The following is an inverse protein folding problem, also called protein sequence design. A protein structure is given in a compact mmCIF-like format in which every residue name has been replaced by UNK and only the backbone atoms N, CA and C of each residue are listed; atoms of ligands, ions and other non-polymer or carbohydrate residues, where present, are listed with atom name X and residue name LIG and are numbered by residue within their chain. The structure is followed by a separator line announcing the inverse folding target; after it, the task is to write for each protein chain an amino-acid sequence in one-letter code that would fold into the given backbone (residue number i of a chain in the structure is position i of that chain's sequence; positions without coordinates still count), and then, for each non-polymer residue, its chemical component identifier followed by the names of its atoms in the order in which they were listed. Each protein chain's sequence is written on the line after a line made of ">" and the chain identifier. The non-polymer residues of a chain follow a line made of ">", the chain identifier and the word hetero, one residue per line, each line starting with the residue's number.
data_IF_740899097040
#
_entry.id   IF_740899097040
#
_cell.length_a   1.000
_cell.length_b   1.000
_cell.length_c   1.000
_cell.angle_alpha   90.00
_cell.angle_beta   90.00
_cell.angle_gamma   90.00
#
_symmetry.space_group_name_H-M   'P 1'
#
loop_
_entity.id
_entity.type
_entity.pdbx_description
1 polymer ?
#
# COMPACT_ATOMS: atom_id res chain seq x y z
N UNK A 1 -33.23 19.68 34.24
CA UNK A 1 -33.00 20.14 32.23
C UNK A 1 -32.29 19.15 31.46
N UNK A 2 -34.01 19.07 30.85
CA UNK A 2 -34.24 18.71 29.52
C UNK A 2 -33.42 18.92 28.27
N UNK A 3 -32.91 18.08 27.94
CA UNK A 3 -31.98 18.59 26.43
C UNK A 3 -33.33 18.55 25.32
N UNK A 4 -33.69 19.60 24.64
CA UNK A 4 -34.79 19.68 23.59
C UNK A 4 -34.20 18.87 22.14
N UNK A 5 -34.92 18.00 21.58
CA UNK A 5 -34.66 17.07 20.42
C UNK A 5 -34.47 18.37 18.86
N UNK A 6 -35.05 19.12 18.88
CA UNK A 6 -35.39 20.32 18.01
C UNK A 6 -34.34 21.01 16.78
N UNK A 7 -32.80 20.33 17.39
CA UNK A 7 -31.59 20.82 16.72
C UNK A 7 -30.86 20.25 15.29
N UNK A 8 -31.71 18.59 15.32
CA UNK A 8 -31.44 17.93 14.32
C UNK A 8 -32.09 18.33 12.75
N UNK A 9 -33.28 18.89 13.02
CA UNK A 9 -34.45 19.07 11.70
C UNK A 9 -33.93 20.35 11.08
N UNK A 10 -33.48 21.27 11.46
CA UNK A 10 -32.75 22.68 11.18
C UNK A 10 -31.25 22.25 10.02
N UNK A 11 -30.73 21.49 10.95
CA UNK A 11 -29.24 20.86 10.42
C UNK A 11 -29.93 20.15 8.62
N UNK A 12 -30.71 19.48 9.09
CA UNK A 12 -31.35 18.65 7.89
C UNK A 12 -31.87 19.50 6.42
N UNK A 13 -32.77 20.45 6.72
CA UNK A 13 -33.38 21.13 5.64
C UNK A 13 -32.09 22.48 5.01
N UNK A 14 -30.98 23.02 6.34
CA UNK A 14 -29.62 23.55 5.69
C UNK A 14 -28.85 22.52 4.81
N UNK A 15 -28.87 21.19 4.94
CA UNK A 15 -28.46 20.48 4.01
C UNK A 15 -29.02 20.26 2.76
N UNK A 16 -29.96 20.44 2.45
CA UNK A 16 -30.83 19.90 1.38
C UNK A 16 -31.01 21.16 0.30
N UNK A 17 -30.55 22.34 1.21
CA UNK A 17 -30.52 23.49 0.47
C UNK A 17 -28.90 23.83 -0.22
N UNK A 18 -27.53 23.25 0.65
CA UNK A 18 -26.38 23.22 -0.32
C UNK A 18 -26.49 21.93 -1.05
N UNK A 19 -27.35 20.74 -1.67
CA UNK A 19 -27.36 20.28 -2.14
C UNK A 19 -27.60 20.89 -3.91
N UNK A 20 -27.83 21.93 -4.12
CA UNK A 20 -28.06 22.34 -5.05
C UNK A 20 -27.25 23.42 -5.54
N UNK A 21 -25.95 22.92 -5.34
CA UNK A 21 -24.64 23.62 -5.71
C UNK A 21 -23.49 23.16 -5.95
N UNK A 22 -23.66 21.61 -6.62
CA UNK A 22 -22.33 21.19 -6.96
C UNK A 22 -21.91 21.46 -7.89
N UNK A 23 -20.43 22.13 -8.29
CA UNK A 23 -19.80 21.74 -9.30
C UNK A 23 -19.35 20.73 -9.82
N UNK A 24 -19.48 20.11 -10.97
CA UNK A 24 -19.24 19.23 -12.16
C UNK A 24 -17.85 18.63 -11.50
N UNK A 25 -17.70 17.00 -11.00
CA UNK A 25 -16.87 16.25 -11.29
C UNK A 25 -16.27 16.10 -12.72
N UNK A 26 -14.46 16.50 -12.72
CA UNK A 26 -13.88 16.33 -13.99
C UNK A 26 -13.99 14.84 -14.31
N UNK A 27 -14.81 14.86 -15.16
CA UNK A 27 -14.77 13.31 -16.29
C UNK A 27 -13.69 12.82 -16.05
N UNK A 28 -13.58 11.16 -15.85
CA UNK A 28 -12.55 9.83 -15.71
C UNK A 28 -12.67 10.24 -17.65
N UNK A 29 -11.14 10.31 -18.02
CA UNK A 29 -11.07 10.07 -19.46
C UNK A 29 -11.56 8.65 -19.78
N UNK A 30 -11.97 8.23 -20.92
CA UNK A 30 -12.49 6.92 -21.83
C UNK A 30 -11.96 5.71 -21.44
N UNK A 31 -10.70 6.05 -21.44
CA UNK A 31 -9.48 4.77 -21.15
C UNK A 31 -9.31 4.96 -19.95
N UNK A 32 -9.64 5.57 -19.24
CA UNK A 32 -9.05 5.34 -17.45
C UNK A 32 -10.55 4.59 -17.17
N UNK A 33 -11.90 4.52 -17.80
CA UNK A 33 -13.17 4.04 -17.20
C UNK A 33 -12.86 2.61 -17.80
N UNK A 34 -12.57 2.43 -19.18
CA UNK A 34 -12.62 1.11 -19.48
C UNK A 34 -11.45 0.52 -19.33
N UNK A 35 -10.25 1.01 -18.66
CA UNK A 35 -9.39 0.14 -17.84
C UNK A 35 -9.81 -0.68 -16.55
N UNK A 36 -10.61 0.31 -15.65
CA UNK A 36 -11.53 0.15 -14.55
C UNK A 36 -11.95 -0.70 -14.46
N UNK A 37 -13.19 -0.52 -15.52
CA UNK A 37 -13.84 -1.58 -16.03
C UNK A 37 -13.39 -3.15 -15.74
N UNK A 38 -12.63 -3.46 -16.61
CA UNK A 38 -11.89 -4.47 -17.04
C UNK A 38 -10.91 -4.77 -15.76
N UNK A 39 -10.63 -4.56 -14.95
CA UNK A 39 -9.89 -4.65 -13.51
C UNK A 39 -10.69 -5.35 -13.04
N UNK A 40 -12.19 -4.71 -13.35
CA UNK A 40 -13.10 -4.96 -11.80
C UNK A 40 -13.86 -6.52 -12.73
N UNK A 41 -13.67 -6.42 -13.65
CA UNK A 41 -14.27 -7.79 -14.25
C UNK A 41 -13.03 -9.04 -14.02
N UNK A 42 -12.16 -8.98 -14.43
CA UNK A 42 -11.55 -9.72 -14.05
C UNK A 42 -10.96 -10.11 -12.75
N UNK A 43 -11.42 -8.84 -11.74
CA UNK A 43 -11.20 -9.16 -10.32
C UNK A 43 -12.83 -10.13 -9.96
N UNK A 44 -13.98 -9.94 -10.20
CA UNK A 44 -15.20 -10.70 -9.72
C UNK A 44 -15.44 -11.98 -10.49
N UNK A 45 -14.58 -12.21 -11.70
CA UNK A 45 -14.32 -13.42 -12.71
C UNK A 45 -13.36 -14.46 -11.49
N UNK A 46 -12.09 -13.65 -11.04
CA UNK A 46 -11.19 -14.20 -10.12
C UNK A 46 -11.65 -15.13 -8.85
N UNK A 47 -12.39 -13.73 -8.43
CA UNK A 47 -12.92 -14.09 -6.99
C UNK A 47 -14.30 -14.96 -6.61
N UNK A 48 -14.49 -14.98 -7.82
CA UNK A 48 -16.01 -16.57 -8.07
C UNK A 48 -15.00 -17.75 -7.91
N UNK A 49 -14.07 -18.01 -8.46
CA UNK A 49 -12.97 -18.70 -8.55
C UNK A 49 -12.24 -19.54 -7.07
N UNK A 50 -12.49 -18.63 -6.10
CA UNK A 50 -11.65 -18.62 -4.67
C UNK A 50 -12.56 -19.33 -3.45
N UNK A 51 -14.16 -19.47 -3.49
CA UNK A 51 -15.00 -20.33 -2.94
C UNK A 51 -14.47 -21.57 -2.76
N UNK A 52 -13.62 -22.45 -3.44
CA UNK A 52 -13.39 -23.61 -3.65
C UNK A 52 -12.59 -24.09 -2.56
N UNK A 53 -12.76 -24.24 -1.42
CA UNK A 53 -11.90 -24.41 -0.19
C UNK A 53 -11.08 -25.67 -0.29
N UNK A 54 -9.73 -25.91 0.00
CA UNK A 54 -8.53 -26.66 0.33
C UNK A 54 -7.19 -26.06 0.24
N UNK A 55 -5.84 -25.95 1.16
CA UNK A 55 -4.70 -25.97 0.95
C UNK A 55 -4.78 -24.55 -0.33
N UNK A 56 -4.09 -23.61 0.91
CA UNK A 56 -4.03 -22.43 0.27
C UNK A 56 -3.08 -21.89 -1.01
N UNK A 57 -2.33 -23.21 -1.36
CA UNK A 57 -1.57 -23.12 -2.32
C UNK A 57 -1.24 -24.33 -3.44
N UNK A 58 -3.01 -24.48 -3.15
CA UNK A 58 -3.63 -26.00 -4.43
C UNK A 58 -3.56 -25.40 -5.68
N UNK A 59 -4.25 -23.83 -6.04
CA UNK A 59 -4.37 -23.48 -7.16
C UNK A 59 -2.71 -23.46 -7.64
N UNK A 60 -1.54 -22.85 -6.82
CA UNK A 60 -0.56 -23.02 -7.95
C UNK A 60 0.03 -23.94 -8.79
N UNK A 61 -0.33 -25.34 -8.11
CA UNK A 61 -0.60 -26.44 -9.26
C UNK A 61 -1.10 -26.52 -10.48
N UNK A 62 -2.10 -25.55 -10.67
CA UNK A 62 -3.10 -25.34 -11.65
C UNK A 62 -2.65 -25.65 -12.80
N UNK A 63 -2.93 -25.86 -14.04
CA UNK A 63 -2.42 -26.17 -15.22
C UNK A 63 -2.18 -24.80 -16.05
N UNK A 64 -3.21 -23.62 -15.63
CA UNK A 64 -3.13 -22.53 -15.88
C UNK A 64 -2.42 -21.54 -15.37
N UNK A 65 -2.13 -21.61 -13.80
CA UNK A 65 -1.19 -20.69 -13.47
C UNK A 65 0.59 -21.58 -13.16
N UNK A 66 0.67 -22.33 -14.16
CA UNK A 66 2.01 -23.57 -13.92
C UNK A 66 2.93 -22.58 -14.63
N UNK A 67 3.06 -21.95 -15.95
CA UNK A 67 3.44 -20.65 -16.50
C UNK A 67 3.64 -19.92 -15.55
N UNK A 68 2.95 -18.97 -14.90
CA UNK A 68 3.39 -17.93 -14.35
C UNK A 68 3.73 -17.84 -12.80
N UNK A 69 3.67 -19.34 -12.33
CA UNK A 69 4.66 -19.70 -11.01
C UNK A 69 6.11 -19.79 -11.30
N UNK A 70 6.62 -20.86 -12.67
CA UNK A 70 7.42 -21.05 -13.04
C UNK A 70 8.68 -19.74 -13.44
N UNK A 71 7.64 -18.53 -13.92
CA UNK A 71 8.46 -17.97 -14.21
C UNK A 71 8.85 -16.73 -13.08
N UNK A 72 7.93 -17.00 -11.54
CA UNK A 72 8.22 -16.05 -10.66
C UNK A 72 9.05 -16.85 -9.81
N UNK A 73 9.29 -18.29 -9.72
CA UNK A 73 9.77 -19.07 -9.35
C UNK A 73 11.48 -18.41 -8.25
N UNK A 74 11.67 -18.68 -9.79
CA UNK A 74 13.58 -17.74 -9.74
C UNK A 74 13.58 -16.43 -9.51
N UNK A 75 12.59 -15.65 -9.23
CA UNK A 75 12.32 -14.34 -9.12
C UNK A 75 12.44 -13.93 -7.74
N UNK A 76 11.75 -14.52 -6.90
CA UNK A 76 11.38 -15.04 -5.55
C UNK A 76 12.22 -15.62 -4.75
N UNK A 77 13.81 -16.41 -5.30
CA UNK A 77 13.92 -17.14 -4.30
C UNK A 77 14.59 -17.09 -3.24
N UNK A 78 14.83 -15.91 -2.78
CA UNK A 78 14.92 -15.34 -1.39
C UNK A 78 14.04 -15.71 -0.77
N UNK A 79 12.86 -15.39 -0.65
CA UNK A 79 11.52 -15.24 -0.38
C UNK A 79 10.73 -16.81 -0.15
N UNK A 80 11.43 -17.62 -1.50
CA UNK A 80 11.18 -19.03 -1.57
C UNK A 80 12.08 -20.17 -0.71
N UNK A 81 13.25 -19.90 -0.66
CA UNK A 81 14.23 -20.94 0.08
C UNK A 81 14.74 -21.75 -0.86
N UNK A 82 15.86 -21.34 -1.65
CA UNK A 82 16.79 -22.08 -2.38
C UNK A 82 18.18 -21.43 -2.60
N UNK A 83 18.71 -21.28 -0.96
CA UNK A 83 20.31 -20.76 -1.46
C UNK A 83 20.57 -20.44 0.41
N UNK A 84 22.12 -20.22 0.45
CA UNK A 84 22.37 -19.75 2.00
C UNK A 84 22.54 -18.59 2.73
N UNK A 85 20.83 -18.26 2.98
CA UNK A 85 20.47 -17.27 3.99
C UNK A 85 18.78 -18.21 4.72
N UNK A 86 19.29 -18.49 5.97
CA UNK A 86 18.20 -20.01 6.82
C UNK A 86 17.15 -19.23 6.72
N UNK A 87 16.20 -20.36 6.31
CA UNK A 87 14.96 -21.12 6.40
C UNK A 87 13.92 -19.96 7.58
N UNK A 88 14.12 -19.00 7.74
CA UNK A 88 13.14 -17.77 8.85
C UNK A 88 12.03 -17.75 8.63
N UNK A 89 11.38 -17.90 6.94
CA UNK A 89 10.43 -17.09 6.78
C UNK A 89 9.28 -17.44 5.62
N UNK A 90 8.90 -19.24 6.09
CA UNK A 90 7.74 -19.46 5.11
C UNK A 90 6.59 -19.55 5.90
N UNK A 91 6.68 -18.71 7.26
CA UNK A 91 5.43 -18.29 7.80
C UNK A 91 5.50 -17.36 7.71
N UNK A 92 6.14 -15.98 7.53
CA UNK A 92 5.66 -14.41 6.73
C UNK A 92 5.65 -14.79 5.27
N UNK A 93 6.20 -15.88 4.70
CA UNK A 93 5.36 -16.01 3.37
C UNK A 93 3.72 -16.23 3.18
N UNK A 94 3.39 -17.21 4.40
CA UNK A 94 2.50 -17.87 4.55
C UNK A 94 0.99 -16.66 5.09
N UNK A 95 1.82 -15.73 5.70
CA UNK A 95 0.83 -14.37 6.51
C UNK A 95 0.76 -13.48 5.38
N UNK A 96 1.59 -13.37 4.14
CA UNK A 96 1.56 -12.22 3.46
C UNK A 96 1.45 -12.11 2.49
N UNK A 97 1.38 -13.67 1.58
CA UNK A 97 1.60 -13.22 0.02
C UNK A 97 0.45 -14.91 0.19
N UNK A 98 -1.05 -13.84 -0.09
CA UNK A 98 -2.37 -14.78 -0.41
C UNK A 98 -2.27 -14.70 -1.98
N UNK A 99 -3.06 -15.29 -2.70
CA UNK A 99 -2.60 -15.50 -3.92
C UNK A 99 -3.29 -13.76 -4.63
N UNK A 100 -3.88 -13.38 -4.57
CA UNK A 100 -3.92 -11.81 -4.85
C UNK A 100 -2.83 -10.94 -4.88
N UNK A 101 -1.87 -11.19 -3.33
CA UNK A 101 -0.93 -10.68 -3.66
C UNK A 101 0.15 -10.98 -4.76
N UNK A 102 0.80 -12.36 -4.82
CA UNK A 102 1.21 -13.13 -5.49
C UNK A 102 1.20 -12.19 -7.16
N UNK A 103 0.12 -12.33 -7.56
CA UNK A 103 -0.72 -12.02 -8.96
C UNK A 103 -0.24 -10.45 -8.80
N UNK A 104 -0.06 -9.69 -7.69
CA UNK A 104 -0.30 -7.97 -7.31
C UNK A 104 1.63 -8.20 -7.53
N UNK A 105 1.70 -8.51 -7.22
CA UNK A 105 3.29 -8.68 -7.70
C UNK A 105 3.87 -9.49 -8.57
N UNK A 106 3.43 -10.23 -9.45
CA UNK A 106 3.58 -10.98 -10.74
C UNK A 106 3.35 -9.32 -11.85
N UNK A 107 1.85 -8.67 -11.66
CA UNK A 107 1.88 -7.77 -12.51
C UNK A 107 2.70 -6.63 -12.45
N UNK A 108 3.50 -6.20 -11.14
CA UNK A 108 4.81 -5.50 -11.40
C UNK A 108 5.89 -5.55 -11.86
N UNK A 109 6.33 -7.02 -11.42
CA UNK A 109 6.99 -7.64 -12.78
C UNK A 109 6.81 -7.56 -13.53
N UNK A 110 6.20 -8.05 -14.47
CA UNK A 110 5.83 -7.69 -15.72
C UNK A 110 5.70 -6.64 -16.22
N UNK A 111 5.43 -5.43 -15.55
CA UNK A 111 5.68 -3.85 -16.13
C UNK A 111 6.75 -3.75 -15.65
N UNK A 112 7.82 -4.14 -15.09
CA UNK A 112 9.16 -3.78 -15.38
C UNK A 112 9.31 -2.73 -13.80
N UNK A 113 8.00 -3.20 -13.11
CA UNK A 113 8.16 -2.14 -11.45
C UNK A 113 9.47 -2.92 -10.95
N UNK A 114 9.67 -3.74 -10.62
CA UNK A 114 10.45 -4.61 -10.24
C UNK A 114 10.96 -6.19 -11.27
N UNK A 115 12.43 -6.48 -10.28
CA UNK A 115 12.35 -7.75 -11.35
C UNK A 115 12.56 -8.74 -10.09
N UNK A 116 13.04 -8.77 -9.10
CA UNK A 116 13.23 -9.63 -7.79
C UNK A 116 12.63 -9.44 -6.81
N UNK A 117 12.64 -9.92 -6.34
CA UNK A 117 11.49 -9.89 -4.64
C UNK A 117 12.42 -10.69 -3.87
N UNK A 118 13.67 -10.53 -2.99
CA UNK A 118 14.66 -11.19 -2.22
C UNK A 118 14.33 -11.63 -0.47
N UNK A 119 14.56 -11.09 0.18
CA UNK A 119 13.99 -11.00 1.48
C UNK A 119 13.37 -10.00 2.39
N UNK A 120 12.89 -10.02 3.70
CA UNK A 120 12.37 -9.31 4.49
C UNK A 120 12.70 -8.45 5.17
N UNK A 121 12.94 -7.54 5.04
CA UNK A 121 13.90 -6.26 5.54
C UNK A 121 12.95 -5.65 7.00
N UNK A 122 12.02 -5.10 6.69
CA UNK A 122 11.00 -4.95 8.07
C UNK A 122 9.24 -5.22 8.04
N UNK A 123 9.19 -5.70 9.61
CA UNK A 123 7.99 -6.58 9.81
C UNK A 123 6.97 -5.69 10.95
N UNK A 124 5.78 -5.30 10.15
CA UNK A 124 4.74 -4.59 10.95
C UNK A 124 3.80 -5.08 11.50
N UNK A 125 2.72 -5.02 11.70
CA UNK A 125 1.29 -5.12 11.87
C UNK A 125 0.29 -5.05 10.81
N UNK A 126 0.66 -3.87 10.18
CA UNK A 126 -0.22 -3.77 9.20
C UNK A 126 0.52 -4.07 7.76
N UNK A 127 1.71 -3.92 7.56
CA UNK A 127 2.07 -4.36 6.42
C UNK A 127 3.39 -4.90 6.64
N UNK A 128 4.17 -5.58 5.61
CA UNK A 128 5.79 -6.05 5.49
C UNK A 128 6.51 -5.83 4.48
N UNK A 129 7.95 -5.25 4.81
CA UNK A 129 8.51 -5.07 3.52
C UNK A 129 9.78 -5.39 3.37
N UNK A 130 9.61 -5.63 2.07
CA UNK A 130 11.07 -6.70 1.73
C UNK A 130 11.75 -5.59 0.41
N UNK A 131 13.17 -6.31 0.83
CA UNK A 131 14.20 -5.85 -0.42
C UNK A 131 13.84 -6.25 -1.71
N UNK A 132 14.00 -5.97 -3.05
CA UNK A 132 14.15 -6.48 -3.95
C UNK A 132 14.81 -5.49 -5.36
N UNK A 133 15.37 -5.80 -6.69
CA UNK A 133 15.64 -5.16 -7.78
C UNK A 133 14.54 -4.84 -8.50
N UNK A 134 15.24 -3.63 -9.29
CA UNK A 134 14.79 -3.29 -10.83
C UNK A 134 15.06 -3.90 -11.58
N UNK A 135 14.89 -3.73 -13.11
CA UNK A 135 15.26 -4.16 -14.33
C UNK A 135 16.67 -4.09 -14.39
N UNK A 136 17.16 -3.31 -13.97
CA UNK A 136 18.79 -2.42 -13.95
C UNK A 136 19.85 -2.73 -12.35
N UNK A 137 19.03 -3.64 -12.23
CA UNK A 137 19.45 -4.16 -10.70
C UNK A 137 19.70 -3.37 -9.37
N UNK A 138 18.88 -1.90 -9.81
CA UNK A 138 18.95 -0.96 -8.45
C UNK A 138 18.53 -1.77 -7.63
N UNK A 139 18.29 -1.54 -5.74
CA UNK A 139 17.74 -2.10 -4.77
C UNK A 139 16.38 -0.79 -4.93
N UNK A 140 15.33 -2.04 -4.49
CA UNK A 140 14.10 -1.20 -4.46
C UNK A 140 13.45 -1.81 -3.03
N UNK A 141 12.94 -1.20 -2.23
CA UNK A 141 11.75 -1.54 -1.22
C UNK A 141 10.37 -1.80 -1.45
N UNK A 142 9.85 -3.10 -1.31
CA UNK A 142 8.41 -3.46 -1.85
C UNK A 142 7.88 -3.58 -0.37
N UNK A 143 6.54 -2.62 0.25
CA UNK A 143 5.63 -2.74 0.79
C UNK A 143 4.75 -3.47 0.65
N UNK A 144 4.51 -4.41 1.37
CA UNK A 144 3.04 -5.70 1.27
C UNK A 144 2.57 -5.63 2.20
N UNK A 145 1.00 -4.81 2.02
CA UNK A 145 0.00 -4.42 3.22
C UNK A 145 -0.56 -6.20 3.32
N UNK A 146 -1.17 -6.23 4.44
CA UNK A 146 -2.07 -6.69 5.11
C UNK A 146 -3.04 -7.21 4.76
N UNK A 147 -3.92 -7.98 4.09
CA UNK A 147 -4.93 -8.03 3.53
C UNK A 147 -6.69 -8.55 4.96
N UNK A 148 -5.46 -8.61 5.70
CA UNK A 148 -6.60 -9.27 6.96
C UNK A 148 -7.36 -8.65 7.85
N UNK A 149 -8.18 -8.57 8.22
CA UNK A 149 -9.31 -8.31 8.94
C UNK A 149 -9.15 -7.17 10.58
N UNK A 150 -8.25 -8.01 11.57
CA UNK A 150 -7.84 -7.56 12.78
C UNK A 150 -7.02 -6.19 12.32
N UNK A 151 -6.08 -5.58 11.16
CA UNK A 151 -5.24 -4.87 10.88
C UNK A 151 -6.06 -3.09 10.37
N UNK A 152 -7.72 -3.83 9.94
CA UNK A 152 -8.83 -2.76 9.24
C UNK A 152 -9.14 -2.08 10.37
N UNK A 153 -9.45 -2.58 11.14
CA UNK A 153 -10.51 -1.76 12.19
C UNK A 153 -9.54 -0.48 12.90
N UNK A 154 -8.07 -0.94 12.88
CA UNK A 154 -7.50 0.22 13.30
C UNK A 154 -7.43 1.31 12.13
N UNK A 155 -6.81 1.03 10.63
CA UNK A 155 -6.72 1.64 9.75
C UNK A 155 -8.18 2.45 9.51
N UNK A 156 -9.37 1.94 9.60
CA UNK A 156 -10.46 2.98 9.10
C UNK A 156 -10.43 3.99 9.81
N UNK A 157 -9.96 4.30 11.58
CA UNK A 157 -9.78 5.78 11.86
C UNK A 157 -8.70 6.62 11.56
N UNK A 158 -8.18 6.48 10.41
CA UNK A 158 -7.39 7.38 9.56
C UNK A 158 -8.10 7.86 8.07
N UNK A 159 -8.85 7.11 8.07
CA UNK A 159 -9.67 7.52 6.70
C UNK A 159 -10.80 8.00 7.01
N UNK A 160 -11.65 8.36 8.28
CA UNK A 160 -12.80 8.95 8.45
C UNK A 160 -12.63 10.12 8.50
N UNK A 161 -13.13 10.98 7.42
CA UNK A 161 -13.30 12.28 7.23
C UNK A 161 -12.74 12.79 5.77
N UNK A 162 -11.41 12.06 5.15
CA UNK A 162 -11.23 12.23 4.10
C UNK A 162 -12.13 12.01 3.32
N UNK A 163 -12.68 13.85 2.18
CA UNK A 163 -13.72 13.16 0.89
C UNK A 163 -13.17 12.86 -0.42
N UNK A 164 -12.09 12.30 0.26
CA UNK A 164 -11.77 11.25 -1.23
C UNK A 164 -12.87 10.02 -1.06
N UNK A 165 -13.07 9.52 0.36
CA UNK A 165 -13.56 8.07 0.73
C UNK A 165 -14.96 7.74 0.97
N UNK A 166 -15.74 9.38 0.78
CA UNK A 166 -16.80 9.52 1.35
C UNK A 166 -18.06 8.84 0.12
N UNK A 167 -18.12 7.30 0.28
CA UNK A 167 -18.71 6.03 -0.07
C UNK A 167 -18.11 5.04 -0.21
N UNK A 168 -17.24 4.26 0.38
CA UNK A 168 -17.01 2.92 0.34
C UNK A 168 -16.99 2.38 1.85
N UNK A 169 -18.05 2.13 2.07
CA UNK A 169 -18.42 1.24 3.00
C UNK A 169 -18.59 0.16 3.25
N UNK A 170 -17.71 -0.71 2.26
CA UNK A 170 -18.68 -2.03 1.75
C UNK A 170 -17.81 -3.42 1.46
N UNK A 171 -16.27 -3.21 1.16
CA UNK A 171 -15.14 -4.19 0.67
C UNK A 171 -14.32 -3.79 1.18
N UNK A 172 -13.66 -4.87 2.59
CA UNK A 172 -12.45 -4.50 3.35
C UNK A 172 -11.34 -4.44 2.14
N UNK A 173 -11.39 -5.56 1.41
CA UNK A 173 -10.15 -5.44 0.00
C UNK A 173 -9.78 -3.87 -0.38
N UNK A 174 -10.81 -3.54 -1.12
CA UNK A 174 -11.11 -2.30 -1.89
C UNK A 174 -10.21 -1.03 -0.85
N UNK A 175 -10.34 -1.02 0.52
CA UNK A 175 -10.06 -0.11 1.64
C UNK A 175 -8.72 -0.13 1.61
N UNK A 176 -7.98 -1.30 1.32
CA UNK A 176 -6.55 -1.67 1.79
C UNK A 176 -5.83 -0.91 0.41
N UNK A 177 -6.64 -1.40 -0.53
CA UNK A 177 -6.05 -0.68 -2.20
C UNK A 177 -5.80 0.84 -2.14
N UNK A 178 -7.04 1.34 -1.74
CA UNK A 178 -7.20 2.71 -1.28
C UNK A 178 -6.04 3.35 -0.05
N UNK A 179 -5.98 2.63 1.07
CA UNK A 179 -4.62 2.92 1.77
C UNK A 179 -3.52 3.04 1.04
N UNK A 180 -3.31 1.76 0.29
CA UNK A 180 -1.64 1.84 -0.61
C UNK A 180 -1.73 3.42 -1.42
N UNK A 181 -2.53 3.39 -2.22
CA UNK A 181 -2.70 4.81 -3.53
C UNK A 181 -2.78 5.42 -2.47
N UNK A 182 -3.04 5.33 -0.91
CA UNK A 182 -3.12 6.89 -0.28
C UNK A 182 -1.56 7.14 0.15
N UNK A 183 -0.54 5.96 0.55
CA UNK A 183 0.82 6.05 0.90
C UNK A 183 1.28 6.64 -0.26
N UNK A 184 0.79 5.72 -1.67
CA UNK A 184 1.75 6.33 -2.48
C UNK A 184 1.76 7.49 -2.81
N UNK A 185 0.53 8.24 -3.13
CA UNK A 185 0.52 9.58 -3.15
C UNK A 185 0.75 10.82 -2.58
N UNK A 186 0.71 10.43 -0.67
CA UNK A 186 1.57 11.12 0.37
C UNK A 186 3.13 11.16 -0.01
N UNK A 187 3.56 10.19 -0.05
CA UNK A 187 5.07 10.11 -1.00
C UNK A 187 5.54 10.72 -2.19
N UNK A 188 4.62 11.22 -3.10
CA UNK A 188 4.81 11.86 -4.37
C UNK A 188 4.33 13.57 -3.77
N UNK A 189 3.59 13.48 -2.87
CA UNK A 189 3.32 14.77 -2.25
C UNK A 189 4.12 15.37 -1.39
N UNK A 190 4.63 14.81 -0.55
CA UNK A 190 6.27 15.13 0.22
C UNK A 190 7.31 14.98 -0.34
N UNK A 191 7.71 14.57 -1.35
CA UNK A 191 8.70 14.65 -2.31
C UNK A 191 8.74 15.76 -3.15
N UNK A 192 7.55 16.25 -4.09
CA UNK A 192 7.25 17.45 -4.75
C UNK A 192 7.78 18.45 -3.54
N UNK A 193 7.24 18.42 -2.52
CA UNK A 193 8.18 19.75 -1.46
C UNK A 193 9.44 19.41 -1.17
N UNK A 194 10.23 18.52 -1.72
CA UNK A 194 11.91 18.32 -1.93
C UNK A 194 12.18 17.61 -0.20
N UNK A 195 11.09 17.12 0.29
CA UNK A 195 11.03 16.70 1.99
C UNK A 195 11.83 15.16 1.41
N UNK A 196 12.85 14.38 2.50
CA UNK A 196 13.38 13.75 2.25
C UNK A 196 12.55 12.32 2.71
N UNK A 197 12.14 11.72 1.81
CA UNK A 197 11.00 10.58 1.93
C UNK A 197 11.45 9.73 0.64
N UNK A 198 11.26 8.25 0.79
CA UNK A 198 11.52 7.22 -0.18
C UNK A 198 10.63 7.38 -1.04
N UNK A 199 11.21 7.60 -2.10
CA UNK A 199 10.35 8.04 -4.04
C UNK A 199 9.74 7.02 -4.11
N UNK A 200 8.16 7.06 -4.51
CA UNK A 200 7.27 6.27 -4.72
C UNK A 200 7.45 6.08 -6.41
N UNK A 201 7.64 4.28 -6.71
CA UNK A 201 8.10 3.64 -7.98
C UNK A 201 6.77 3.84 -8.69
N UNK A 202 5.87 2.50 -7.65
CA UNK A 202 4.82 1.84 -8.65
C UNK A 202 3.56 1.59 -7.65
N UNK A 203 2.71 1.17 -7.68
CA UNK A 203 1.58 0.82 -6.84
C UNK A 203 0.90 -0.12 -7.51
N UNK A 204 0.30 -1.74 -6.87
CA UNK A 204 -0.93 -2.22 -7.19
C UNK A 204 -1.30 -2.65 -6.05
N UNK A 205 -2.74 -3.11 -6.16
CA UNK A 205 -3.50 -3.42 -5.07
C UNK A 205 -2.85 -2.87 -3.43
N UNK A 206 -2.75 -4.10 -3.03
CA UNK A 206 -1.64 -3.99 -1.44
C UNK A 206 -0.43 -3.92 -1.44
N UNK A 207 0.01 -3.93 -2.74
CA UNK A 207 1.40 -4.01 -2.89
C UNK A 207 2.13 -2.16 -3.29
N UNK A 208 3.01 -1.82 -2.84
CA UNK A 208 3.68 -0.64 -2.98
C UNK A 208 5.00 -0.55 -3.40
N UNK A 209 5.95 -0.41 -4.25
CA UNK A 209 7.13 -0.20 -4.64
C UNK A 209 7.61 1.03 -4.19
N UNK A 210 8.68 1.41 -3.78
CA UNK A 210 9.12 2.97 -3.26
C UNK A 210 11.23 2.49 -3.21
N UNK A 211 11.60 3.83 -3.39
CA UNK A 211 13.03 3.54 -3.59
C UNK A 211 13.56 2.82 -1.99
N UNK A 212 14.40 2.03 -2.22
CA UNK A 212 15.24 1.47 -0.88
C UNK A 212 16.28 2.42 0.18
N UNK A 213 15.86 2.68 0.80
CA UNK A 213 16.74 3.39 1.85
C UNK A 213 17.71 2.36 2.70
N UNK A 214 18.51 2.17 2.06
CA UNK A 214 19.83 1.49 2.89
C UNK A 214 21.18 1.60 2.17
N UNK A 215 22.22 0.09 2.41
CA UNK A 215 23.23 -0.01 2.21
C UNK A 215 23.18 -1.39 0.93
N UNK A 216 23.91 -1.74 0.26
CA UNK A 216 23.99 -2.97 -0.04
C UNK A 216 23.76 -4.35 0.98
N UNK A 217 24.36 -3.50 2.07
CA UNK A 217 24.32 -5.43 3.74
C UNK A 217 23.31 -4.49 3.93
N UNK A 218 22.59 -3.53 3.85
CA UNK A 218 21.62 -3.45 5.35
C UNK A 218 20.67 -2.05 4.98
N UNK A 219 18.99 -2.08 5.37
CA UNK A 219 18.67 -0.97 5.80
C UNK A 219 18.90 0.21 6.52
N UNK A 220 18.33 1.05 6.27
CA UNK A 220 19.07 2.58 6.99
C UNK A 220 18.20 1.86 8.18
N UNK A 221 19.13 2.35 9.53
CA UNK A 221 19.04 2.36 10.99
C UNK A 221 17.97 3.32 11.05
N UNK A 222 16.89 2.83 12.50
CA UNK A 222 16.38 4.08 12.81
C UNK A 222 16.56 4.91 13.66
N UNK A 223 16.50 6.06 13.57
CA UNK A 223 16.57 7.12 14.54
C UNK A 223 17.13 6.70 16.30
N UNK A 224 16.41 5.84 16.66
CA UNK A 224 16.60 5.17 17.86
C UNK A 224 17.65 4.54 18.14
N UNK A 225 18.35 3.69 16.79
CA UNK A 225 18.86 2.76 16.83
C UNK A 225 20.37 3.08 16.61
N UNK A 226 20.60 4.43 16.57
CA UNK A 226 22.23 5.16 16.70
C UNK A 226 22.00 5.92 17.22
N UNK A 227 23.78 6.19 17.65
CA UNK A 227 24.07 7.35 18.22
C UNK A 227 24.20 8.69 17.65
N UNK A 228 23.43 9.67 17.85
CA UNK A 228 23.58 11.12 17.04
C UNK A 228 24.31 12.13 16.93
N UNK A 229 25.56 11.92 16.23
CA UNK A 229 26.96 12.89 16.70
C UNK A 229 26.78 14.58 16.80
N UNK A 230 25.44 14.87 16.20
CA UNK A 230 25.16 16.34 15.70
C UNK A 230 23.78 16.45 16.31
N UNK A 231 22.93 16.18 17.41
CA UNK A 231 21.28 15.92 17.60
C UNK A 231 20.97 17.46 17.18
N UNK A 232 21.29 18.77 17.62
CA UNK A 232 20.98 19.65 17.04
C UNK A 232 20.59 19.93 15.57
N UNK A 233 21.19 19.57 14.72
CA UNK A 233 21.18 19.81 13.44
C UNK A 233 20.93 18.67 12.89
N UNK A 234 20.29 17.84 13.45
CA UNK A 234 19.34 16.67 13.12
C UNK A 234 17.38 17.08 14.21
N UNK A 235 18.15 17.86 14.90
CA UNK A 235 16.61 18.22 15.47
C UNK A 235 16.03 19.22 14.43
N UNK A 236 16.59 20.15 13.99
CA UNK A 236 16.13 21.18 13.32
C UNK A 236 15.97 20.80 11.74
N UNK A 237 16.53 19.86 11.37
CA UNK A 237 16.13 19.15 10.25
C UNK A 237 14.71 18.63 10.36
N UNK A 238 14.00 18.06 11.13
CA UNK A 238 13.32 17.03 11.79
C UNK A 238 11.83 18.13 12.05
N UNK A 239 12.53 19.50 12.47
CA UNK A 239 11.76 20.72 12.43
C UNK A 239 11.08 21.51 11.26
N UNK A 240 12.16 21.61 10.47
CA UNK A 240 11.83 21.95 9.06
C UNK A 240 10.93 20.94 8.28
N UNK A 241 11.21 19.58 8.53
CA UNK A 241 10.50 18.77 7.98
C UNK A 241 9.04 18.66 8.08
N UNK A 242 8.63 18.88 9.84
CA UNK A 242 7.12 19.20 10.17
C UNK A 242 7.07 20.36 9.31
N UNK A 243 7.34 21.44 9.86
CA UNK A 243 6.68 22.36 9.28
C UNK A 243 5.98 22.63 7.81
N UNK A 244 7.17 22.12 6.75
CA UNK A 244 7.00 22.14 5.60
C UNK A 244 5.67 21.05 5.27
N UNK A 245 5.76 19.96 5.89
CA UNK A 245 4.77 18.60 5.46
C UNK A 245 3.49 19.71 5.95
N UNK A 246 3.52 20.14 7.45
CA UNK A 246 2.09 20.73 7.64
C UNK A 246 1.78 22.34 6.72
N UNK A 247 2.72 22.81 6.28
CA UNK A 247 2.10 24.52 5.91
C UNK A 247 1.94 24.21 4.18
N UNK A 248 3.01 23.60 3.79
CA UNK A 248 3.21 23.51 2.52
C UNK A 248 2.23 22.07 2.01
N UNK A 249 2.93 20.85 2.12
CA UNK A 249 2.40 19.41 1.65
C UNK A 249 0.47 19.38 2.44
N UNK A 250 0.36 20.22 3.78
CA UNK A 250 -0.80 19.88 4.29
C UNK A 250 -1.03 18.67 4.41
N UNK A 251 -0.43 18.20 5.15
CA UNK A 251 0.10 16.26 5.46
C UNK A 251 0.52 16.95 7.32
N UNK A 252 -0.47 15.59 7.86
CA UNK A 252 0.51 15.88 9.31
C UNK A 252 0.30 14.08 9.60
N UNK A 253 1.81 13.74 9.84
CA UNK A 253 1.86 12.45 9.95
C UNK A 253 1.50 12.11 11.85
N UNK A 254 0.45 10.56 11.41
CA UNK A 254 -0.48 10.32 12.54
C UNK A 254 -0.03 9.61 13.80
N UNK A 255 0.96 9.00 13.48
CA UNK A 255 1.69 8.80 14.63
C UNK A 255 3.84 9.13 14.98
#
# INVERSE_FOLDING_TARGET
>A
MSWDEDGWDELAERSAQRRRRRRPRSKMTKEEAADHAHEQAEREAFVSGLEGGGSGYRWMKEERYRGMFRDIEGKLQGVMGSGSFEWVDRRVFDQVFDRLTLLSVYKLMTSGAIDTLDHPIARGKEAHVFHGTDLDGRPVAVKIFHTSNAVFRKLMQYIEGDQRFGGLKRRHRDLVDIWVRKEHRNLERLAKWGLPVPKAVAVHRNVLVMEYLGTEVSPAKKLREVEVERPDEVFEALLHFLAVAWQKARLVHGD
#
